data_IF_570995800000
#
_entry.id   IF_570995800000
#
_cell.length_a   1.000
_cell.length_b   1.000
_cell.length_c   1.000
_cell.angle_alpha   90.00
_cell.angle_beta   90.00
_cell.angle_gamma   90.00
#
_symmetry.space_group_name_H-M   'P 1'
#
loop_
_entity.id
_entity.type
_entity.pdbx_description
1 polymer ?
#
# COMPACT_ATOMS: atom_id res chain seq x y z
N UNK A 1 8.37 -32.74 -3.27
CA UNK A 1 7.35 -31.82 -3.35
C UNK A 1 8.35 -30.36 -4.41
N UNK A 2 8.44 -30.48 -5.57
CA UNK A 2 8.87 -28.85 -5.95
C UNK A 2 8.24 -27.93 -5.74
N UNK A 3 8.78 -26.93 -5.69
CA UNK A 3 8.02 -25.48 -5.08
C UNK A 3 7.58 -25.05 -7.03
N UNK A 4 6.18 -24.91 -7.14
CA UNK A 4 5.57 -24.41 -7.99
C UNK A 4 5.29 -22.83 -8.01
N UNK A 5 5.15 -21.94 -9.32
CA UNK A 5 5.39 -21.08 -9.79
C UNK A 5 3.39 -20.47 -9.59
N UNK A 6 3.10 -19.69 -8.89
CA UNK A 6 1.22 -19.71 -9.37
C UNK A 6 1.30 -17.85 -9.06
N UNK A 7 -0.30 -17.83 -9.47
CA UNK A 7 -0.58 -16.30 -9.26
C UNK A 7 -0.92 -16.33 -8.05
N UNK A 8 -0.30 -15.15 -7.19
CA UNK A 8 -1.26 -14.96 -5.62
C UNK A 8 -2.21 -14.25 -5.69
N UNK A 9 -2.88 -14.50 -5.20
CA UNK A 9 -4.48 -14.06 -5.33
C UNK A 9 -4.72 -13.57 -3.60
N UNK A 10 -5.41 -12.59 -3.40
CA UNK A 10 -5.85 -12.00 -1.83
C UNK A 10 -7.59 -12.13 -2.23
N UNK A 11 -8.36 -12.94 -1.67
CA UNK A 11 -9.62 -12.59 -1.65
C UNK A 11 -10.07 -11.20 -0.66
N UNK A 12 -11.01 -10.67 -1.43
CA UNK A 12 -11.87 -9.54 -0.63
C UNK A 12 -12.98 -8.79 -0.22
N UNK A 13 -13.73 -9.05 0.74
CA UNK A 13 -15.36 -8.83 0.80
C UNK A 13 -15.73 -7.74 -0.03
N UNK A 14 -16.96 -7.41 -0.63
CA UNK A 14 -17.69 -6.51 -1.59
C UNK A 14 -17.40 -5.30 -0.64
N UNK A 15 -16.80 -3.95 -0.64
CA UNK A 15 -17.05 -2.74 -0.26
C UNK A 15 -16.35 -3.17 1.06
N UNK A 16 -15.28 -3.98 1.12
CA UNK A 16 -14.05 -3.65 1.96
C UNK A 16 -13.68 -2.44 2.04
N UNK A 17 -13.15 -2.20 3.58
CA UNK A 17 -12.03 -1.16 3.54
C UNK A 17 -10.27 -1.75 4.16
N UNK A 18 -9.35 -1.54 2.76
CA UNK A 18 -8.10 -1.78 3.14
C UNK A 18 -7.36 -1.25 2.97
N UNK A 19 -6.34 -1.35 3.95
CA UNK A 19 -5.06 -0.55 4.46
C UNK A 19 -4.01 -1.47 3.47
N UNK A 20 -3.09 -0.70 2.86
CA UNK A 20 -1.76 -1.27 1.84
C UNK A 20 -0.66 -0.43 2.74
N UNK A 21 -0.07 -1.10 3.45
CA UNK A 21 1.43 -0.29 3.69
C UNK A 21 2.61 -0.85 2.76
N UNK A 22 3.76 0.12 1.92
CA UNK A 22 4.58 -0.75 1.08
C UNK A 22 5.93 0.03 2.18
N UNK A 23 6.75 -1.43 1.81
CA UNK A 23 8.29 -1.01 3.06
C UNK A 23 8.83 -1.27 1.82
N UNK A 24 9.19 -0.03 1.00
CA UNK A 24 10.92 0.07 -0.24
C UNK A 24 12.24 -0.31 0.90
N UNK A 25 12.92 -1.29 0.41
CA UNK A 25 14.08 -1.70 1.28
C UNK A 25 15.38 -1.59 0.67
N UNK A 26 14.70 -0.84 -0.93
CA UNK A 26 15.71 -1.04 -1.90
C UNK A 26 15.99 0.49 -2.09
N UNK A 27 17.31 0.85 -2.59
CA UNK A 27 18.05 2.51 -2.91
C UNK A 27 17.22 2.60 -3.83
N UNK A 28 16.56 2.19 -5.08
CA UNK A 28 15.71 2.44 -5.70
C UNK A 28 13.89 3.08 -5.49
N UNK A 29 13.71 4.10 -6.30
CA UNK A 29 12.31 4.74 -6.07
C UNK A 29 11.14 3.31 -6.76
N UNK A 30 10.14 3.15 -6.33
CA UNK A 30 9.25 1.68 -6.35
C UNK A 30 8.00 2.77 -6.75
N UNK A 31 7.41 2.41 -8.35
CA UNK A 31 6.40 2.77 -8.66
C UNK A 31 5.01 1.79 -8.22
N UNK A 32 4.08 2.10 -7.64
CA UNK A 32 2.46 1.57 -7.31
C UNK A 32 1.37 1.87 -8.25
N UNK A 33 0.63 0.99 -8.88
CA UNK A 33 0.02 1.63 -10.15
C UNK A 33 -1.60 0.53 -9.16
N UNK A 34 -2.98 0.73 -8.71
CA UNK A 34 -4.16 -0.17 -8.17
C UNK A 34 -4.91 0.17 -9.33
N UNK A 35 -5.32 -0.87 -10.14
CA UNK A 35 -6.50 -1.12 -11.32
C UNK A 35 -7.51 -1.04 -10.40
N UNK A 36 -8.39 -0.53 -11.20
CA UNK A 36 -10.11 -0.28 -11.43
C UNK A 36 -10.33 0.08 -9.67
N UNK A 37 -9.12 1.18 -8.96
CA UNK A 37 -9.25 1.87 -7.62
C UNK A 37 -8.91 2.94 -7.50
N UNK A 38 -9.24 3.78 -6.89
CA UNK A 38 -8.38 4.94 -6.59
C UNK A 38 -8.11 5.05 -4.75
N UNK A 39 -6.98 5.00 -3.97
CA UNK A 39 -7.21 5.22 -2.90
C UNK A 39 -6.47 6.67 -2.29
N UNK A 40 -6.42 6.49 -0.77
CA UNK A 40 -5.84 7.65 -0.18
C UNK A 40 -4.63 7.56 0.25
N UNK A 41 -3.74 7.96 -0.03
CA UNK A 41 -2.40 8.51 0.68
C UNK A 41 -2.16 9.55 1.85
N UNK A 42 -2.25 8.00 2.74
CA UNK A 42 -2.36 8.67 4.58
C UNK A 42 -1.50 8.84 5.23
N UNK A 43 0.18 8.15 4.64
CA UNK A 43 0.91 8.39 5.41
C UNK A 43 2.28 7.94 4.76
N UNK A 44 3.16 8.66 4.79
CA UNK A 44 4.20 8.31 3.79
C UNK A 44 5.84 8.73 4.75
N UNK A 45 6.61 7.90 4.76
CA UNK A 45 7.98 8.68 5.98
C UNK A 45 8.86 7.37 5.73
N UNK A 46 10.45 8.20 5.85
CA UNK A 46 10.92 6.94 6.13
C UNK A 46 11.53 6.03 7.22
N UNK A 47 11.92 5.01 7.10
CA UNK A 47 12.24 3.84 8.26
C UNK A 47 11.07 2.88 7.88
N UNK A 48 11.06 2.17 9.16
CA UNK A 48 10.32 0.96 9.26
C UNK A 48 9.04 1.33 9.79
N UNK A 49 7.83 1.08 8.98
CA UNK A 49 6.43 0.67 9.43
C UNK A 49 5.96 0.30 10.57
N UNK A 50 5.60 0.71 11.36
CA UNK A 50 4.69 0.24 12.96
C UNK A 50 3.66 0.78 12.68
N UNK A 51 2.78 0.16 14.01
CA UNK A 51 1.63 0.22 14.41
C UNK A 51 1.62 1.88 14.83
N UNK A 52 2.07 2.72 16.00
CA UNK A 52 2.46 4.36 15.79
C UNK A 52 2.21 4.77 14.96
N UNK A 53 2.87 4.26 13.56
CA UNK A 53 2.63 5.30 12.63
C UNK A 53 1.36 5.94 12.09
N UNK A 54 0.58 5.30 12.01
CA UNK A 54 -0.51 5.51 12.22
C UNK A 54 -1.44 7.01 12.54
N UNK A 55 -0.86 7.07 13.75
CA UNK A 55 -0.93 8.09 14.34
C UNK A 55 -0.38 10.02 13.72
N UNK A 56 0.32 9.04 12.89
CA UNK A 56 0.77 10.68 11.69
C UNK A 56 -0.08 10.78 10.40
N UNK A 57 -0.99 9.93 10.18
CA UNK A 57 -1.69 9.55 9.25
C UNK A 57 -2.93 10.66 9.13
N UNK A 58 -2.94 10.98 7.41
CA UNK A 58 -3.86 12.59 7.38
C UNK A 58 -5.18 11.81 6.82
N UNK A 59 -5.95 11.66 7.73
CA UNK A 59 -7.15 10.72 8.14
C UNK A 59 -8.60 11.97 7.88
N UNK A 60 -7.92 13.07 7.48
CA UNK A 60 -9.10 14.80 6.72
C UNK A 60 -9.01 14.58 5.67
N UNK A 61 -7.98 14.96 4.72
CA UNK A 61 -7.90 15.36 3.29
C UNK A 61 -7.00 14.82 2.61
N UNK A 62 -6.45 13.53 3.00
CA UNK A 62 -5.65 13.04 1.88
C UNK A 62 -6.08 12.52 0.59
N UNK A 63 -4.82 13.03 -0.07
CA UNK A 63 -4.93 12.64 -1.51
C UNK A 63 -5.21 11.85 -1.76
N UNK A 64 -6.45 11.62 -3.02
CA UNK A 64 -7.13 10.40 -3.54
C UNK A 64 -5.72 10.18 -5.22
N UNK A 65 -5.53 9.00 -5.32
CA UNK A 65 -4.75 8.61 -6.30
C UNK A 65 -4.55 7.01 -6.62
N UNK A 66 -4.04 6.98 -7.72
CA UNK A 66 -4.20 5.71 -8.78
C UNK A 66 -2.68 4.94 -8.75
N UNK A 67 -1.93 5.92 -8.69
CA UNK A 67 -0.26 5.52 -8.70
C UNK A 67 0.51 6.57 -7.75
N UNK A 68 1.25 5.86 -6.39
CA UNK A 68 2.00 6.39 -5.32
C UNK A 68 3.57 6.10 -5.65
N UNK A 69 4.45 7.05 -5.48
CA UNK A 69 5.81 6.19 -5.64
C UNK A 69 6.50 6.30 -4.66
N UNK A 70 7.33 5.04 -3.80
CA UNK A 70 8.02 4.89 -2.34
C UNK A 70 9.45 4.45 -2.32
#
# INVERSE_FOLDING_TARGET
GGIYLDTAVMGADYRAFIEIVFENTEDIIQSWHLDGYSFWVVGMDGGLWTTASRNQYNLRDAVSRVTTQV
#
